data_IF_776451941822
#
_entry.id   IF_776451941822
#
_cell.length_a   1.000
_cell.length_b   1.000
_cell.length_c   1.000
_cell.angle_alpha   90.00
_cell.angle_beta   90.00
_cell.angle_gamma   90.00
#
_symmetry.space_group_name_H-M   'P 1'
#
loop_
_entity.id
_entity.type
_entity.pdbx_description
1 polymer ?
#
# COMPACT_ATOMS: atom_id res chain seq x y z
N UNK A 1 -1.99 -19.52 -17.64
CA UNK A 1 -2.95 -18.68 -17.08
C UNK A 1 -1.29 -18.01 -16.02
N UNK A 2 -1.51 -16.75 -15.83
CA UNK A 2 -0.35 -16.11 -15.85
C UNK A 2 -0.56 -14.98 -14.23
N UNK A 3 -0.98 -15.44 -12.96
CA UNK A 3 -1.43 -15.01 -12.43
C UNK A 3 -1.09 -15.36 -10.57
N UNK A 4 -0.62 -16.41 -11.13
CA UNK A 4 -0.56 -17.78 -9.38
C UNK A 4 1.11 -17.32 -9.49
N UNK A 5 2.34 -16.88 -10.85
CA UNK A 5 3.75 -16.39 -10.19
C UNK A 5 3.45 -14.56 -10.26
N UNK A 6 2.61 -14.21 -10.45
CA UNK A 6 2.80 -12.41 -10.13
C UNK A 6 2.76 -12.32 -8.55
N UNK A 7 2.13 -13.06 -7.78
CA UNK A 7 1.62 -13.46 -6.26
C UNK A 7 3.49 -13.89 -5.80
N UNK A 8 3.67 -14.59 -6.42
CA UNK A 8 5.12 -14.95 -5.82
C UNK A 8 6.63 -14.02 -5.68
N UNK A 9 6.43 -13.28 -6.55
CA UNK A 9 6.96 -12.15 -6.89
C UNK A 9 6.99 -10.80 -5.88
N UNK A 10 5.08 -10.37 -5.83
CA UNK A 10 5.47 -9.64 -4.65
C UNK A 10 6.37 -9.89 -3.36
N UNK A 11 5.91 -11.10 -2.89
CA UNK A 11 6.28 -11.61 -1.92
C UNK A 11 8.33 -11.36 -1.25
N UNK A 12 8.76 -11.23 -2.90
CA UNK A 12 10.25 -11.08 -2.73
C UNK A 12 10.39 -9.51 -2.75
N UNK A 13 9.76 -8.61 -3.25
CA UNK A 13 9.73 -7.06 -3.21
C UNK A 13 9.45 -7.03 -1.30
N UNK A 14 8.48 -7.50 -0.85
CA UNK A 14 8.52 -7.55 0.59
C UNK A 14 9.47 -8.03 1.54
N UNK A 15 10.60 -8.75 0.81
CA UNK A 15 11.74 -8.79 1.98
C UNK A 15 12.55 -7.63 1.46
N UNK A 16 12.88 -7.25 0.56
CA UNK A 16 13.70 -6.02 0.29
C UNK A 16 13.69 -4.88 0.56
N UNK A 17 12.15 -4.38 0.46
CA UNK A 17 12.17 -3.28 0.70
C UNK A 17 12.18 -2.40 2.25
N UNK A 18 11.93 -2.91 3.29
CA UNK A 18 11.90 -2.66 4.76
C UNK A 18 11.00 -3.67 5.47
N UNK A 19 12.14 -4.09 6.58
CA UNK A 19 11.82 -5.08 7.33
C UNK A 19 10.47 -5.04 8.00
N UNK A 20 9.42 -6.31 7.98
CA UNK A 20 8.28 -6.77 8.01
C UNK A 20 7.06 -5.68 7.96
N UNK A 21 7.09 -4.63 6.81
CA UNK A 21 5.79 -4.29 6.27
C UNK A 21 4.81 -5.57 6.58
N UNK A 22 4.10 -5.64 6.93
CA UNK A 22 2.96 -7.37 6.40
C UNK A 22 2.24 -6.76 5.70
N UNK A 23 1.14 -7.41 5.27
CA UNK A 23 0.02 -7.16 4.34
C UNK A 23 -1.32 -6.43 4.79
N UNK A 24 -1.27 -6.86 6.44
CA UNK A 24 -1.72 -6.76 7.60
C UNK A 24 -2.14 -5.14 7.77
N UNK A 25 -0.41 -4.84 8.18
CA UNK A 25 -0.16 -3.32 8.50
C UNK A 25 -0.48 -2.41 7.16
N UNK A 26 -0.54 -2.83 5.53
CA UNK A 26 -0.98 -2.20 4.60
C UNK A 26 -2.45 -1.29 4.96
N UNK A 27 -3.48 -2.71 5.39
CA UNK A 27 -4.42 -3.05 5.19
C UNK A 27 -5.14 -1.95 6.10
N UNK A 28 -4.65 -1.89 7.44
CA UNK A 28 -4.81 -1.09 8.67
C UNK A 28 -4.57 0.62 8.02
N UNK A 29 -3.35 0.58 7.13
CA UNK A 29 -3.21 1.60 6.92
C UNK A 29 -3.64 2.35 5.96
N UNK A 30 -4.65 1.56 5.13
CA UNK A 30 -5.34 1.56 4.30
C UNK A 30 -6.92 2.33 4.82
N UNK A 31 -7.04 1.49 5.49
CA UNK A 31 -8.15 1.74 6.42
C UNK A 31 -8.50 3.04 7.21
N UNK A 32 -6.73 3.42 7.78
CA UNK A 32 -6.29 4.72 8.46
C UNK A 32 -6.96 5.90 7.68
N UNK A 33 -6.31 5.86 6.46
CA UNK A 33 -5.92 6.64 5.02
C UNK A 33 -7.71 6.89 5.04
N UNK A 34 -8.51 6.19 4.13
CA UNK A 34 -9.72 6.31 4.13
C UNK A 34 -10.39 7.02 5.48
N UNK A 35 -10.07 6.21 7.08
CA UNK A 35 -11.10 7.17 7.56
C UNK A 35 -10.20 8.71 8.26
N UNK A 36 -9.22 9.01 8.14
CA UNK A 36 -7.98 10.24 8.80
C UNK A 36 -7.75 10.88 7.85
N UNK A 37 -8.04 10.80 6.76
CA UNK A 37 -7.72 12.09 5.12
C UNK A 37 -8.15 13.12 5.82
N UNK A 38 -6.72 14.05 5.39
CA UNK A 38 -8.06 15.64 5.36
C UNK A 38 -8.37 16.09 4.34
N UNK A 39 -7.98 14.87 2.91
CA UNK A 39 -8.57 15.50 1.83
C UNK A 39 -9.26 13.96 0.78
N UNK A 40 -9.89 13.58 1.39
CA UNK A 40 -10.80 12.03 0.86
C UNK A 40 -11.45 12.56 -0.41
N UNK A 41 -11.56 13.43 -1.20
CA UNK A 41 -11.76 13.94 -2.42
C UNK A 41 -10.52 13.71 -3.54
N UNK A 42 -9.67 14.23 -2.96
CA UNK A 42 -8.03 13.85 -3.43
C UNK A 42 -7.62 12.21 -3.34
N UNK A 43 -7.75 11.87 -2.04
CA UNK A 43 -7.11 10.43 -1.93
C UNK A 43 -7.97 9.71 -3.09
N UNK A 44 -9.56 9.79 -3.02
CA UNK A 44 -10.47 9.11 -4.24
C UNK A 44 -9.63 9.19 -5.72
N UNK A 45 -9.81 10.66 -5.88
CA UNK A 45 -8.67 10.33 -7.36
C UNK A 45 -7.47 10.16 -7.76
N UNK A 46 -6.57 9.80 -6.89
CA UNK A 46 -5.70 9.09 -6.28
C UNK A 46 -6.07 7.31 -6.56
N UNK A 47 -6.42 6.66 -5.65
CA UNK A 47 -7.52 5.70 -5.94
C UNK A 47 -7.85 5.43 -7.53
N UNK A 48 -8.86 6.19 -7.54
CA UNK A 48 -9.34 5.86 -8.89
C UNK A 48 -7.86 6.26 -10.01
N UNK A 49 -7.04 7.02 -10.04
CA UNK A 49 -6.02 6.83 -10.84
C UNK A 49 -5.27 5.39 -11.03
N UNK A 50 -4.84 4.85 -9.86
CA UNK A 50 -4.57 3.14 -9.97
C UNK A 50 -6.22 2.45 -9.95
N UNK A 51 -7.07 2.46 -10.15
CA UNK A 51 -8.17 1.75 -10.85
C UNK A 51 -8.70 1.22 -9.68
N UNK A 52 -8.58 1.75 -8.72
CA UNK A 52 -8.89 1.19 -7.36
C UNK A 52 -8.65 -0.24 -6.85
N UNK A 53 -7.09 -0.55 -7.73
CA UNK A 53 -6.64 -2.06 -7.47
C UNK A 53 -5.89 -2.05 -5.55
N UNK A 54 -6.61 -2.93 -4.96
CA UNK A 54 -6.24 -3.32 -3.82
C UNK A 54 -4.34 -3.07 -3.54
N UNK A 55 -3.90 -3.75 -4.36
CA UNK A 55 -2.49 -4.02 -4.62
C UNK A 55 -1.69 -3.11 -4.77
N UNK A 56 -2.24 -2.24 -6.00
CA UNK A 56 -1.57 -1.08 -6.46
C UNK A 56 -1.57 -0.13 -4.99
N UNK A 57 -3.18 0.27 -4.49
CA UNK A 57 -3.41 1.15 -3.19
C UNK A 57 -1.76 1.00 -2.09
N UNK A 58 -2.34 -0.52 -1.92
CA UNK A 58 -0.92 -1.09 -1.05
C UNK A 58 0.33 -0.80 -1.09
N UNK A 59 0.82 -1.31 -2.34
CA UNK A 59 2.52 -0.84 -2.90
C UNK A 59 2.43 0.52 -3.09
N UNK A 60 2.04 1.20 -3.82
CA UNK A 60 2.45 2.32 -4.25
C UNK A 60 1.92 3.47 -3.29
N UNK A 61 1.03 3.31 -1.96
CA UNK A 61 -0.01 4.64 -1.37
C UNK A 61 0.83 4.11 -0.02
N UNK A 62 0.07 3.11 0.76
CA UNK A 62 0.09 2.65 2.05
C UNK A 62 1.23 2.11 2.32
N UNK A 63 1.99 1.42 1.56
CA UNK A 63 3.94 1.33 1.62
C UNK A 63 4.72 2.72 2.07
N UNK A 64 4.75 3.33 1.17
CA UNK A 64 5.61 4.67 1.26
C UNK A 64 5.06 5.36 2.38
N UNK A 65 4.32 5.47 2.47
CA UNK A 65 3.73 5.90 3.51
C UNK A 65 4.03 5.30 5.50
N UNK A 66 3.40 4.31 5.42
CA UNK A 66 4.36 3.39 6.54
C UNK A 66 5.72 3.12 6.76
N UNK A 67 6.54 2.90 5.49
CA UNK A 67 8.13 3.15 5.33
C UNK A 67 8.48 3.99 5.84
N UNK A 68 7.98 5.70 5.58
CA UNK A 68 8.40 7.03 6.13
C UNK A 68 8.00 7.24 8.03
N UNK A 69 6.30 6.61 8.19
CA UNK A 69 6.23 6.67 9.65
C UNK A 69 7.75 5.74 10.54
N UNK A 70 7.89 4.77 9.71
CA UNK A 70 9.04 3.87 10.48
C UNK A 70 10.12 4.49 10.41
N UNK A 71 10.81 5.37 9.36
CA UNK A 71 12.02 6.08 9.60
C UNK A 71 12.26 7.38 10.26
N UNK A 72 10.64 7.82 11.30
CA UNK A 72 11.24 9.09 11.93
C UNK A 72 12.01 10.25 11.09
N UNK A 73 10.76 10.66 10.70
CA UNK A 73 10.69 12.11 10.02
C UNK A 73 9.49 12.71 10.93
#
# INVERSE_FOLDING_TARGET
MKVEDELRKTNALAYYWGKEITPDQLQLEMNRMARNSKNPKLLKEVWNALQNDPRLIAECIARPVLTDKMNGR
#
